data_IF_477504652222
#
_entry.id   IF_477504652222
#
_cell.length_a   1.000
_cell.length_b   1.000
_cell.length_c   1.000
_cell.angle_alpha   90.00
_cell.angle_beta   90.00
_cell.angle_gamma   90.00
#
_symmetry.space_group_name_H-M   'P 1'
#
loop_
_entity.id
_entity.type
_entity.pdbx_description
1 polymer ?
#
# COMPACT_ATOMS: atom_id res chain seq x y z
N UNK A 1 14.11 5.82 0.04
CA UNK A 1 13.30 6.26 1.25
C UNK A 1 13.85 6.41 2.67
N UNK A 2 13.39 5.31 3.14
CA UNK A 2 13.26 4.24 4.80
C UNK A 2 14.60 4.54 5.05
N UNK A 3 16.05 4.41 4.35
CA UNK A 3 16.87 4.17 5.09
C UNK A 3 17.98 6.04 4.97
N UNK A 4 16.87 6.46 3.98
CA UNK A 4 17.34 7.89 4.28
C UNK A 4 16.76 8.96 4.81
N UNK A 5 15.30 8.50 5.27
CA UNK A 5 14.75 9.83 6.41
C UNK A 5 14.43 8.42 7.70
N UNK A 6 15.31 7.75 7.92
CA UNK A 6 14.95 7.42 9.53
C UNK A 6 13.70 7.21 9.87
N UNK A 7 12.74 6.72 8.67
CA UNK A 7 11.54 6.40 9.10
C UNK A 7 11.11 4.89 9.07
N UNK A 8 10.13 4.74 10.01
CA UNK A 8 9.74 3.05 9.95
C UNK A 8 8.62 3.13 8.82
N UNK A 9 9.09 2.08 7.84
CA UNK A 9 7.91 1.56 6.85
C UNK A 9 6.80 0.65 7.24
N UNK A 10 5.80 0.68 6.55
CA UNK A 10 4.78 -0.28 7.03
C UNK A 10 4.73 -0.72 5.36
N UNK A 11 4.42 -1.77 5.40
CA UNK A 11 4.13 -2.21 3.66
C UNK A 11 3.52 -3.72 4.22
N UNK A 12 2.31 -3.75 3.73
CA UNK A 12 1.14 -5.25 3.88
C UNK A 12 1.56 -6.09 3.03
N UNK A 13 2.24 -6.24 2.11
CA UNK A 13 2.51 -7.53 1.64
C UNK A 13 3.61 -8.22 2.18
N UNK A 14 4.58 -7.62 3.24
CA UNK A 14 5.55 -8.51 4.08
C UNK A 14 4.88 -9.26 5.38
N UNK A 15 3.36 -8.54 5.88
CA UNK A 15 2.84 -8.33 6.72
C UNK A 15 1.92 -9.93 6.59
N UNK A 16 1.66 -9.65 5.18
CA UNK A 16 0.14 -10.67 4.76
C UNK A 16 1.43 -12.11 4.66
N UNK A 17 2.51 -12.02 3.83
CA UNK A 17 2.86 -13.04 3.69
C UNK A 17 4.13 -13.67 5.04
N UNK A 18 4.53 -13.06 6.05
CA UNK A 18 4.61 -13.69 7.25
C UNK A 18 3.62 -14.41 7.96
N UNK A 19 2.44 -13.95 7.88
CA UNK A 19 1.56 -14.15 8.61
C UNK A 19 0.61 -15.36 8.41
N UNK A 20 0.55 -15.56 7.02
CA UNK A 20 -0.49 -16.27 6.35
C UNK A 20 0.38 -16.63 5.00
N UNK A 21 1.17 -16.76 4.81
CA UNK A 21 2.07 -17.45 3.67
C UNK A 21 2.17 -16.64 2.63
N UNK A 22 2.80 -17.73 1.63
CA UNK A 22 2.76 -17.36 0.41
C UNK A 22 1.16 -17.60 -0.60
N UNK A 23 0.45 -16.88 -1.44
CA UNK A 23 -0.43 -17.44 -1.43
C UNK A 23 -1.80 -17.72 -1.07
N UNK A 24 -2.25 -16.91 0.39
CA UNK A 24 -3.31 -17.48 0.88
C UNK A 24 -4.77 -17.60 0.37
N UNK A 25 -5.75 -18.70 0.47
CA UNK A 25 -7.09 -18.98 0.03
C UNK A 25 -7.54 -17.77 -0.07
N UNK A 26 -8.59 -17.40 -1.19
CA UNK A 26 -9.08 -16.31 -1.78
C UNK A 26 -9.70 -15.55 -0.68
N UNK A 27 -10.85 -16.55 -0.18
CA UNK A 27 -11.99 -16.53 0.80
C UNK A 27 -11.48 -15.61 1.54
N UNK A 28 -10.17 -16.20 2.18
CA UNK A 28 -9.55 -15.57 3.52
C UNK A 28 -8.85 -13.90 3.64
N UNK A 29 -8.66 -13.78 1.94
CA UNK A 29 -7.46 -12.73 1.87
C UNK A 29 -8.22 -11.63 2.28
N UNK A 30 -8.94 -11.21 2.51
CA UNK A 30 -10.26 -10.11 2.85
C UNK A 30 -10.29 -9.55 4.09
N UNK A 31 -10.32 -11.29 4.68
CA UNK A 31 -10.36 -10.95 6.40
C UNK A 31 -8.89 -10.93 6.92
N UNK A 32 -7.90 -11.61 6.52
CA UNK A 32 -6.65 -11.62 6.63
C UNK A 32 -5.76 -9.94 6.32
N UNK A 33 -6.31 -9.66 5.15
CA UNK A 33 -5.62 -8.02 4.91
C UNK A 33 -6.18 -7.34 5.79
N UNK A 34 -7.90 -7.27 6.07
CA UNK A 34 -8.34 -6.36 7.19
C UNK A 34 -7.93 -6.53 8.28
N UNK A 35 -7.05 -7.75 9.40
CA UNK A 35 -6.44 -7.87 9.97
C UNK A 35 -4.84 -7.60 10.57
N UNK A 36 -4.75 -7.15 8.91
CA UNK A 36 -2.43 -7.08 9.35
C UNK A 36 -3.33 -5.24 8.87
N UNK A 37 -4.06 -4.86 8.72
CA UNK A 37 -4.62 -3.32 8.44
C UNK A 37 -4.71 -2.57 9.29
N UNK A 38 -5.55 -3.54 10.59
CA UNK A 38 -5.64 -2.90 11.96
C UNK A 38 -4.33 -2.84 12.83
N UNK A 39 -3.60 -4.08 12.73
CA UNK A 39 -2.90 -3.86 13.40
C UNK A 39 -1.24 -3.35 13.10
N UNK A 40 -1.76 -3.07 11.65
CA UNK A 40 -0.62 -1.94 11.09
C UNK A 40 -0.78 -0.66 11.64
N UNK A 41 -2.13 -0.17 11.45
CA UNK A 41 -2.39 1.37 12.21
C UNK A 41 -2.29 1.61 13.61
N UNK A 42 -2.63 0.46 14.70
CA UNK A 42 -2.48 0.90 15.96
C UNK A 42 -0.81 0.97 16.30
N UNK A 43 -0.06 0.09 15.40
CA UNK A 43 1.54 0.22 15.48
C UNK A 43 2.15 1.84 14.67
N UNK A 44 1.48 1.92 13.38
CA UNK A 44 2.19 3.07 13.23
C UNK A 44 1.39 4.54 13.73
N UNK A 45 0.39 4.50 14.43
CA UNK A 45 -0.11 5.49 15.12
C UNK A 45 0.48 5.84 16.16
N UNK A 46 1.17 4.58 17.01
CA UNK A 46 1.95 4.79 17.92
C UNK A 46 3.42 5.27 17.79
N UNK A 47 4.16 5.13 16.60
CA UNK A 47 5.04 5.83 15.92
C UNK A 47 4.56 7.42 15.88
N UNK A 48 3.85 8.07 15.41
CA UNK A 48 3.51 9.21 15.38
C UNK A 48 3.32 9.97 16.95
N UNK A 49 2.54 9.21 17.50
CA UNK A 49 2.52 9.89 19.15
C UNK A 49 3.96 9.93 20.15
N UNK A 50 4.93 9.27 19.25
CA UNK A 50 6.37 9.14 19.89
C UNK A 50 7.38 10.10 19.01
N UNK A 51 6.77 10.98 17.76
CA UNK A 51 7.42 11.92 16.96
C UNK A 51 8.36 11.43 16.28
N UNK A 52 7.85 10.02 15.52
CA UNK A 52 8.80 9.02 14.77
C UNK A 52 8.03 8.89 13.48
N UNK A 53 8.66 9.44 12.33
CA UNK A 53 8.29 9.34 11.02
C UNK A 53 7.89 7.72 10.75
N UNK A 54 6.84 8.06 9.95
CA UNK A 54 6.47 6.17 9.01
C UNK A 54 6.59 6.90 7.53
N UNK A 55 6.61 5.78 6.68
CA UNK A 55 6.00 5.36 5.70
C UNK A 55 5.38 4.40 5.38
N UNK A 56 3.48 4.87 5.18
CA UNK A 56 2.85 3.78 4.69
C UNK A 56 2.91 3.06 3.31
N UNK A 57 3.28 2.37 3.34
CA UNK A 57 3.38 1.76 1.69
C UNK A 57 2.04 0.69 1.19
N UNK A 58 1.25 1.21 1.08
CA UNK A 58 -0.03 1.07 0.99
C UNK A 58 -0.70 0.83 -0.22
N UNK A 59 -1.83 0.49 -0.85
CA UNK A 59 -2.10 1.48 -2.39
C UNK A 59 -3.39 2.45 -2.00
N UNK A 60 -3.82 2.28 -1.24
CA UNK A 60 -4.69 3.96 -1.09
C UNK A 60 -5.38 3.88 -2.11
N UNK A 61 -6.49 3.12 -2.24
CA UNK A 61 -7.26 2.43 -3.31
C UNK A 61 -8.29 3.67 -3.62
N UNK A 62 -9.23 3.75 -2.37
CA UNK A 62 -10.44 4.76 -2.19
C UNK A 62 -9.92 6.04 -1.94
N UNK A 63 -11.04 7.24 -2.02
CA UNK A 63 -10.60 8.83 -1.57
C UNK A 63 -11.22 8.40 -0.04
N UNK A 64 -12.01 8.08 0.17
CA UNK A 64 -12.18 7.38 1.58
C UNK A 64 -11.14 7.07 2.42
N UNK A 65 -10.67 5.98 1.73
CA UNK A 65 -9.30 5.54 2.53
C UNK A 65 -8.48 6.73 2.97
N UNK A 66 -7.95 7.45 1.66
CA UNK A 66 -6.78 8.50 2.09
C UNK A 66 -7.15 9.29 2.87
N UNK A 67 -8.80 9.97 2.56
CA UNK A 67 -9.21 11.04 3.98
C UNK A 67 -9.20 10.39 5.18
N UNK A 68 -9.49 8.82 5.52
CA UNK A 68 -9.63 8.68 6.79
C UNK A 68 -7.91 8.76 7.43
N UNK A 69 -7.18 7.78 6.52
CA UNK A 69 -5.32 8.26 6.75
C UNK A 69 -5.01 9.91 7.43
N UNK A 70 -5.60 10.63 6.55
CA UNK A 70 -5.00 11.95 6.68
C UNK A 70 -5.39 12.61 7.99
N UNK A 71 -6.98 12.48 8.15
CA UNK A 71 -7.82 12.86 9.11
C UNK A 71 -6.85 12.34 10.47
N UNK A 72 -6.47 10.68 10.94
CA UNK A 72 -5.70 10.57 11.57
C UNK A 72 -4.31 10.75 11.61
N UNK A 73 -3.78 11.63 10.73
CA UNK A 73 -2.64 11.85 11.20
C UNK A 73 -2.39 13.37 11.18
N UNK A 74 -3.43 14.06 10.55
CA UNK A 74 -4.06 15.64 11.25
C UNK A 74 -4.15 15.76 12.56
N UNK A 75 -5.08 14.70 13.43
CA UNK A 75 -5.05 14.64 14.80
C UNK A 75 -3.72 14.48 16.03
N UNK A 76 -3.28 14.03 15.09
CA UNK A 76 -1.46 13.85 15.95
C UNK A 76 -0.41 15.05 15.22
N UNK A 77 -1.39 16.51 14.38
CA UNK A 77 -0.63 17.28 14.40
C UNK A 77 0.90 17.15 13.50
N UNK A 78 0.65 15.61 12.59
CA UNK A 78 1.81 15.35 11.59
C UNK A 78 1.70 15.80 10.77
N UNK A 79 2.65 16.24 9.71
CA UNK A 79 2.39 16.31 8.47
C UNK A 79 2.23 15.46 7.81
N UNK A 80 1.83 15.42 6.28
CA UNK A 80 1.67 13.88 5.67
C UNK A 80 2.35 14.62 4.24
N UNK A 81 3.02 13.48 3.17
CA UNK A 81 3.40 13.91 1.50
C UNK A 81 2.64 12.65 0.98
N UNK A 82 1.50 12.85 0.23
CA UNK A 82 0.82 11.52 -0.94
C UNK A 82 2.27 11.54 -1.65
N UNK A 83 2.45 10.17 -1.88
CA UNK A 83 3.51 9.30 -3.39
C UNK A 83 2.54 9.31 -4.44
N UNK A 84 2.49 9.77 -5.66
CA UNK A 84 1.30 9.25 -6.82
C UNK A 84 2.92 8.47 -7.28
N UNK A 85 2.58 7.10 -7.82
CA UNK A 85 3.29 6.63 -8.38
C UNK A 85 2.11 6.02 -10.24
N UNK A 86 2.77 6.21 -11.47
CA UNK A 86 2.00 6.23 -12.38
C UNK A 86 2.96 4.87 -13.56
N UNK A 87 1.98 4.22 -13.62
CA UNK A 87 2.78 2.82 -14.91
C UNK A 87 1.83 2.36 -15.40
N UNK A 88 2.37 2.56 -16.96
CA UNK A 88 0.98 1.97 -18.01
C UNK A 88 0.46 0.79 -18.02
N UNK A 89 -1.12 0.27 -17.90
CA UNK A 89 -1.15 -1.54 -17.14
C UNK A 89 -0.64 -2.27 -18.13
N UNK A 90 -0.29 -1.96 -19.63
CA UNK A 90 1.02 -3.02 -20.14
C UNK A 90 1.95 -3.31 -19.34
N UNK A 91 2.33 -2.36 -18.90
CA UNK A 91 3.91 -1.77 -18.28
C UNK A 91 3.65 -3.09 -16.87
N UNK A 92 2.73 -2.26 -16.01
CA UNK A 92 2.38 -3.30 -15.02
C UNK A 92 2.27 -4.97 -14.59
N UNK A 93 1.44 -4.66 -16.12
CA UNK A 93 0.89 -6.55 -16.34
C UNK A 93 2.34 -7.37 -16.62
N UNK A 94 2.71 -6.56 -17.70
CA UNK A 94 4.16 -7.44 -17.91
C UNK A 94 5.08 -7.86 -16.32
N UNK A 95 5.22 -6.47 -15.57
CA UNK A 95 5.53 -7.14 -14.56
C UNK A 95 5.12 -7.90 -12.95
N UNK A 96 3.97 -8.10 -13.49
CA UNK A 96 3.07 -9.02 -12.70
C UNK A 96 3.05 -10.34 -13.44
N UNK A 97 3.04 -10.53 -14.54
CA UNK A 97 3.51 -11.95 -15.01
C UNK A 97 5.04 -12.10 -14.54
N UNK A 98 5.93 -11.52 -15.08
CA UNK A 98 7.58 -11.87 -14.39
C UNK A 98 7.56 -11.95 -12.69
N UNK A 99 6.74 -11.61 -12.54
CA UNK A 99 6.20 -11.96 -10.00
C UNK A 99 5.92 -12.98 -10.39
N UNK A 100 5.02 -13.35 -11.17
CA UNK A 100 4.11 -14.65 -10.95
C UNK A 100 4.91 -15.94 -11.34
N UNK A 101 5.90 -15.87 -12.26
CA UNK A 101 6.81 -16.75 -12.69
C UNK A 101 7.85 -16.94 -11.63
N UNK A 102 8.33 -16.07 -11.00
CA UNK A 102 9.04 -16.24 -9.79
C UNK A 102 9.08 -17.01 -8.71
N UNK A 103 10.76 -17.65 -8.28
CA UNK A 103 10.28 -18.76 -7.50
C UNK A 103 10.06 -18.10 -6.05
N UNK A 104 9.64 -16.59 -5.86
CA UNK A 104 9.54 -15.93 -4.71
C UNK A 104 8.55 -15.33 -4.69
N UNK A 105 7.74 -15.62 -5.42
CA UNK A 105 5.77 -15.03 -5.80
C UNK A 105 5.58 -15.46 -4.59
N UNK A 106 5.40 -13.99 -4.25
CA UNK A 106 3.97 -14.04 -2.83
C UNK A 106 2.66 -14.14 -2.47
N UNK A 107 2.31 -13.70 -3.87
CA UNK A 107 1.04 -13.74 -4.59
C UNK A 107 0.68 -13.92 -5.71
N UNK A 108 -0.31 -14.83 -6.11
CA UNK A 108 -0.53 -15.16 -7.52
C UNK A 108 -1.33 -14.14 -8.07
N UNK A 109 -1.25 -13.53 -9.55
CA UNK A 109 -2.19 -12.56 -9.37
C UNK A 109 -2.59 -12.82 -10.91
N UNK A 110 -4.09 -13.37 -11.18
CA UNK A 110 -4.50 -13.85 -12.55
C UNK A 110 -4.56 -12.49 -13.21
N UNK A 111 -4.90 -12.50 -14.51
CA UNK A 111 -5.75 -11.51 -15.88
C UNK A 111 -6.68 -10.99 -15.27
N UNK A 112 -7.43 -11.64 -15.00
CA UNK A 112 -8.94 -11.52 -14.12
C UNK A 112 -9.03 -10.75 -12.72
N UNK A 113 -8.16 -11.25 -11.99
CA UNK A 113 -7.96 -10.32 -10.67
C UNK A 113 -7.39 -8.94 -10.88
N UNK A 114 -6.14 -9.00 -11.79
CA UNK A 114 -5.62 -7.54 -12.35
C UNK A 114 -6.62 -6.60 -12.47
N UNK A 115 -7.47 -7.03 -13.48
CA UNK A 115 -8.72 -6.09 -14.10
C UNK A 115 -9.83 -5.62 -12.86
N UNK A 116 -10.08 -6.65 -12.18
CA UNK A 116 -10.76 -6.48 -11.13
C UNK A 116 -10.39 -5.58 -10.11
N UNK A 117 -9.29 -5.76 -9.46
CA UNK A 117 -8.42 -4.65 -8.33
C UNK A 117 -8.31 -3.53 -9.68
N UNK A 118 -8.13 -3.06 -10.68
CA UNK A 118 -7.59 -2.21 -11.25
C UNK A 118 -8.93 -0.70 -11.54
N UNK A 119 -10.08 -1.85 -11.60
CA UNK A 119 -11.74 -1.27 -11.48
C UNK A 119 -11.75 -0.86 -10.00
N UNK A 120 -11.48 -1.32 -9.36
CA UNK A 120 -11.88 -0.48 -7.93
C UNK A 120 -10.79 1.09 -7.63
N UNK A 121 -9.66 1.21 -8.17
CA UNK A 121 -9.29 2.00 -7.69
C UNK A 121 -9.40 3.80 -8.40
N UNK A 122 -9.72 4.14 -7.21
CA UNK A 122 -9.74 5.83 -7.39
C UNK A 122 -9.20 6.73 -7.62
N UNK A 123 -8.61 7.07 -8.84
CA UNK A 123 -8.02 8.25 -8.91
C UNK A 123 -7.48 9.29 -7.98
N UNK A 124 -6.57 9.91 -8.03
CA UNK A 124 -6.13 11.16 -7.13
C UNK A 124 -7.43 12.42 -7.48
N UNK A 125 -7.97 13.26 -6.85
CA UNK A 125 -8.48 14.34 -7.80
C UNK A 125 -7.75 15.59 -7.56
N UNK A 126 -8.06 16.46 -7.99
CA UNK A 126 -7.10 18.26 -8.75
C UNK A 126 -6.63 18.39 -6.99
N UNK A 127 -7.82 18.30 -6.10
CA UNK A 127 -7.16 19.20 -4.78
C UNK A 127 -6.42 17.95 -4.11
N UNK A 128 -6.21 16.74 -3.98
CA UNK A 128 -5.19 15.96 -3.54
C UNK A 128 -3.80 16.41 -3.69
N UNK A 129 -3.10 17.34 -3.48
CA UNK A 129 -1.92 17.69 -2.71
C UNK A 129 -0.89 16.34 -2.78
N UNK A 130 0.01 15.92 -3.93
CA UNK A 130 0.75 15.39 -4.38
C UNK A 130 2.36 15.20 -4.67
N UNK A 131 2.70 14.17 -4.56
CA UNK A 131 4.51 14.27 -5.10
C UNK A 131 4.33 13.08 -6.18
N UNK A 132 4.54 13.97 -7.46
CA UNK A 132 5.08 12.69 -8.61
C UNK A 132 5.83 11.89 -8.59
N UNK A 133 6.23 10.61 -8.21
CA UNK A 133 7.78 9.64 -8.30
C UNK A 133 7.05 9.13 -9.77
N UNK A 134 8.85 9.45 -10.76
CA UNK A 134 8.88 9.56 -11.99
C UNK A 134 9.34 7.75 -12.24
N UNK A 135 9.24 7.37 -13.52
CA UNK A 135 8.83 5.52 -13.72
C UNK A 135 10.58 5.17 -13.43
N UNK A 136 11.33 6.14 -13.09
CA UNK A 136 12.63 5.26 -13.01
C UNK A 136 13.27 4.76 -11.86
N UNK A 137 12.70 3.33 -11.61
CA UNK A 137 13.25 2.27 -10.93
C UNK A 137 13.43 1.42 -11.53
#
# INVERSE_FOLDING_TARGET
MEHQTSAIRFTHNEWMQRLYGKDPPEQQFAEYAKRVSFLMEELWVRCLRMNVDVILDFGFWSQAERDRIRSVITEFGADFRLYRLTCPDEIAWKRIQARNNAPDCSLYIAANTFSVLKARFEPLDEDEARMEVPQNF
#
